data_IF_369364094215
#
_entry.id   IF_369364094215
#
_cell.length_a   1.000
_cell.length_b   1.000
_cell.length_c   1.000
_cell.angle_alpha   90.00
_cell.angle_beta   90.00
_cell.angle_gamma   90.00
#
_symmetry.space_group_name_H-M   'P 1'
#
loop_
_entity.id
_entity.type
_entity.pdbx_description
1 polymer ?
#
# COMPACT_ATOMS: atom_id res chain seq x y z
N UNK A 1 -4.00 -17.58 -8.40
CA UNK A 1 -5.35 -16.81 -8.40
C UNK A 1 -4.57 -16.24 -7.08
N UNK A 2 -5.18 -14.58 -7.37
CA UNK A 2 -4.57 -13.20 -6.44
C UNK A 2 -6.18 -12.67 -5.47
N UNK A 3 -5.81 -12.16 -4.77
CA UNK A 3 -6.54 -11.58 -4.18
C UNK A 3 -6.02 -10.01 -4.34
N UNK A 4 -7.67 -9.02 -4.95
CA UNK A 4 -6.93 -7.36 -4.84
C UNK A 4 -7.69 -6.57 -3.76
N UNK A 5 -7.01 -5.08 -3.77
CA UNK A 5 -7.72 -4.91 -2.57
C UNK A 5 -7.46 -3.54 -3.41
N UNK A 6 -8.59 -2.54 -3.12
CA UNK A 6 -8.40 -1.01 -3.42
C UNK A 6 -7.29 -0.31 -2.09
N UNK A 7 -6.40 0.15 -2.04
CA UNK A 7 -5.31 0.43 -1.34
C UNK A 7 -5.11 1.81 -1.45
N UNK A 8 -4.32 2.45 -0.45
CA UNK A 8 -4.04 3.52 -0.43
C UNK A 8 -3.94 4.12 1.15
N UNK A 9 -4.09 5.63 1.74
CA UNK A 9 -4.19 6.01 2.90
C UNK A 9 -5.63 6.24 3.49
N UNK A 10 -6.44 5.93 2.18
CA UNK A 10 -8.58 5.59 2.74
C UNK A 10 -8.31 4.45 3.36
N UNK A 11 -7.26 3.58 3.39
CA UNK A 11 -7.30 1.82 3.67
C UNK A 11 -6.69 1.95 4.79
N UNK A 12 -5.72 3.25 5.40
CA UNK A 12 -4.39 2.96 6.06
C UNK A 12 -3.74 2.04 6.07
N UNK A 13 -3.33 1.86 4.58
CA UNK A 13 -2.28 1.04 4.18
C UNK A 13 -2.45 -0.16 4.12
N UNK A 14 -3.33 -0.89 4.46
CA UNK A 14 -3.67 -2.21 4.70
C UNK A 14 -4.75 -2.75 3.82
N UNK A 15 -4.46 -4.26 4.01
CA UNK A 15 -5.33 -5.08 2.89
C UNK A 15 -5.99 -6.02 3.95
N UNK A 16 -7.49 -5.59 3.90
CA UNK A 16 -8.38 -6.12 4.76
C UNK A 16 -9.69 -6.68 4.05
N UNK A 17 -10.78 -7.25 4.65
CA UNK A 17 -11.82 -7.40 4.26
C UNK A 17 -12.99 -6.43 3.81
N UNK A 18 -12.89 -5.23 4.45
CA UNK A 18 -13.24 -3.68 4.08
C UNK A 18 -12.71 -3.11 2.93
N UNK A 19 -12.01 -3.55 2.60
CA UNK A 19 -11.18 -2.97 1.35
C UNK A 19 -10.86 -4.37 0.23
N UNK A 20 -10.98 -5.72 0.00
CA UNK A 20 -11.06 -6.63 -0.71
C UNK A 20 -12.09 -6.73 -1.80
N UNK A 21 -11.75 -6.40 -2.88
CA UNK A 21 -12.25 -6.66 -4.15
C UNK A 21 -12.31 -8.09 -4.50
N UNK A 22 -14.21 -7.96 -5.32
CA UNK A 22 -14.94 -9.61 -5.58
C UNK A 22 -14.46 -9.32 -6.95
N UNK A 23 -14.73 -10.56 -7.70
CA UNK A 23 -14.89 -10.60 -9.18
C UNK A 23 -16.09 -10.76 -9.34
N UNK A 24 -16.88 -9.58 -10.38
CA UNK A 24 -18.31 -9.74 -10.57
C UNK A 24 -18.43 -10.21 -12.20
N UNK A 25 -19.14 -11.59 -12.44
CA UNK A 25 -18.86 -12.59 -13.66
C UNK A 25 -19.68 -11.78 -14.38
N UNK A 26 -21.08 -10.72 -14.34
CA UNK A 26 -21.60 -9.85 -15.28
C UNK A 26 -20.73 -9.02 -15.52
N UNK A 27 -20.19 -8.14 -14.79
CA UNK A 27 -19.46 -7.07 -15.18
C UNK A 27 -18.07 -7.61 -16.23
N UNK A 28 -17.53 -8.49 -15.65
CA UNK A 28 -16.54 -9.64 -15.96
C UNK A 28 -14.98 -8.39 -15.64
N UNK A 29 -15.49 -8.26 -13.78
CA UNK A 29 -14.22 -6.71 -13.23
C UNK A 29 -14.48 -7.17 -11.72
N UNK A 30 -13.36 -6.80 -11.53
CA UNK A 30 -13.31 -6.68 -9.73
C UNK A 30 -14.12 -5.25 -9.46
N UNK A 31 -15.06 -6.08 -8.61
CA UNK A 31 -15.57 -4.49 -7.63
C UNK A 31 -15.29 -4.28 -6.44
N UNK A 32 -15.63 -3.49 -5.59
CA UNK A 32 -15.66 -2.90 -4.11
C UNK A 32 -17.00 -1.62 -3.78
N UNK A 33 -16.76 -1.69 -2.75
CA UNK A 33 -17.83 -0.77 -2.22
C UNK A 33 -17.42 -0.64 -0.51
N UNK A 34 -16.64 0.65 -0.65
CA UNK A 34 -16.51 0.69 0.65
C UNK A 34 -17.23 2.23 1.09
N UNK A 35 -17.41 2.49 2.60
CA UNK A 35 -18.14 2.89 3.03
C UNK A 35 -16.78 4.76 3.68
N UNK A 36 -16.64 5.75 2.77
CA UNK A 36 -15.84 6.78 2.92
C UNK A 36 -16.76 8.07 2.99
N UNK A 37 -15.74 8.57 4.18
CA UNK A 37 -16.38 10.29 4.09
C UNK A 37 -16.74 11.04 3.15
N UNK A 38 -17.01 12.13 2.40
CA UNK A 38 -17.26 12.83 1.50
C UNK A 38 -15.38 13.27 1.40
N UNK A 39 -14.95 13.42 0.43
CA UNK A 39 -13.65 14.01 0.16
C UNK A 39 -13.07 13.63 -1.24
N UNK A 40 -11.65 13.82 -1.30
CA UNK A 40 -10.61 13.50 -2.14
C UNK A 40 -9.68 12.51 -1.83
N UNK A 41 -9.68 11.39 -2.95
CA UNK A 41 -9.02 9.70 -2.43
C UNK A 41 -8.53 9.62 -3.41
N UNK A 42 -7.05 9.02 -3.04
CA UNK A 42 -6.29 8.69 -4.18
C UNK A 42 -6.02 6.94 -3.71
N UNK A 43 -6.12 6.51 -4.75
CA UNK A 43 -6.17 4.69 -4.48
C UNK A 43 -5.06 4.37 -5.66
N UNK A 44 -4.74 2.88 -5.35
CA UNK A 44 -4.08 1.80 -6.04
C UNK A 44 -4.91 0.62 -6.01
N UNK A 45 -4.79 -0.44 -6.80
CA UNK A 45 -4.94 -1.62 -6.63
C UNK A 45 -3.90 -2.47 -6.35
N UNK A 46 -3.90 -3.53 -5.17
CA UNK A 46 -2.87 -4.24 -4.54
C UNK A 46 -3.41 -5.61 -4.76
N UNK A 47 -2.57 -5.98 -5.78
CA UNK A 47 -2.17 -7.41 -5.74
C UNK A 47 -1.78 -8.32 -4.45
N UNK A 48 -2.41 -9.47 -3.75
CA UNK A 48 -1.97 -10.53 -3.55
C UNK A 48 -2.16 -12.20 -3.17
N UNK A 49 -1.00 -12.51 -3.39
CA UNK A 49 -1.23 -14.30 -3.91
C UNK A 49 -1.58 -14.87 -2.75
N UNK A 50 -2.68 -15.83 -3.13
CA UNK A 50 -3.55 -16.79 -2.27
C UNK A 50 -2.51 -17.55 -1.19
N UNK A 51 -1.34 -17.75 -2.31
CA UNK A 51 -0.65 -18.88 -1.70
C UNK A 51 0.22 -18.17 -0.77
N UNK A 52 0.50 -17.04 -0.64
CA UNK A 52 1.59 -15.88 -0.07
C UNK A 52 0.83 -14.97 -0.15
N UNK A 53 0.06 -14.76 0.82
CA UNK A 53 -0.79 -13.73 1.68
C UNK A 53 -0.29 -12.35 2.35
N UNK A 54 1.18 -12.45 2.58
CA UNK A 54 2.52 -11.41 2.78
C UNK A 54 3.11 -11.16 1.63
N UNK A 55 3.01 -11.15 0.55
CA UNK A 55 3.73 -11.04 -0.44
C UNK A 55 2.01 -10.07 -0.99
N UNK A 56 2.61 -8.98 -1.42
CA UNK A 56 1.62 -7.73 -1.71
C UNK A 56 2.40 -6.72 -2.82
N UNK A 57 1.82 -6.86 -4.04
CA UNK A 57 2.21 -6.47 -5.35
C UNK A 57 1.52 -5.57 -6.07
N UNK A 58 1.98 -4.18 -6.33
CA UNK A 58 1.44 -3.17 -7.32
C UNK A 58 2.19 -3.13 -8.79
N UNK A 59 2.65 -3.86 -9.07
CA UNK A 59 3.37 -4.36 -10.72
C UNK A 59 2.59 -4.84 -11.39
N UNK A 60 1.40 -5.79 -11.09
CA UNK A 60 0.62 -6.61 -11.14
C UNK A 60 -0.84 -5.09 -11.71
N UNK A 61 -1.13 -4.57 -11.48
CA UNK A 61 -1.88 -3.75 -11.80
C UNK A 61 -1.84 -2.27 -11.93
N UNK A 62 -0.70 -1.87 -11.39
CA UNK A 62 -0.52 -0.71 -11.97
C UNK A 62 0.67 -0.26 -12.64
N UNK A 63 1.49 -1.40 -12.42
CA UNK A 63 2.99 -1.51 -13.39
C UNK A 63 4.34 -0.65 -12.76
N UNK A 64 5.40 -0.61 -12.91
CA UNK A 64 6.42 0.20 -12.21
C UNK A 64 7.53 0.71 -13.23
N UNK A 65 7.08 1.98 -13.03
CA UNK A 65 7.41 3.38 -13.85
C UNK A 65 8.85 3.98 -13.25
N UNK A 66 9.79 3.80 -13.38
CA UNK A 66 11.60 4.77 -13.06
C UNK A 66 10.93 6.18 -12.75
N UNK A 67 10.01 6.75 -13.82
CA UNK A 67 9.68 7.78 -14.03
C UNK A 67 8.29 8.52 -13.06
N UNK A 68 8.02 7.33 -12.34
CA UNK A 68 7.16 8.08 -11.37
C UNK A 68 7.18 9.02 -9.86
N UNK A 69 6.76 9.97 -9.67
CA UNK A 69 6.98 10.78 -8.75
C UNK A 69 6.27 9.79 -7.73
N UNK A 70 7.66 9.71 -6.59
CA UNK A 70 7.44 8.72 -5.70
C UNK A 70 8.08 9.82 -4.24
N UNK A 71 7.50 9.51 -3.19
CA UNK A 71 7.83 10.20 -1.83
C UNK A 71 8.68 9.24 -1.08
N UNK A 72 9.65 9.22 -0.38
CA UNK A 72 10.69 8.40 0.25
C UNK A 72 10.88 8.66 2.01
N UNK A 73 10.14 7.86 2.74
CA UNK A 73 10.52 8.51 3.73
C UNK A 73 11.76 7.65 4.89
N UNK A 74 13.01 8.29 5.08
CA UNK A 74 14.41 7.82 5.74
C UNK A 74 13.66 8.00 7.40
N UNK A 75 14.13 6.84 7.56
CA UNK A 75 14.06 6.55 9.47
C UNK A 75 15.45 6.07 9.73
N UNK A 76 16.44 6.61 10.58
CA UNK A 76 17.73 6.36 11.27
C UNK A 76 17.40 5.70 12.62
N UNK A 77 17.33 4.94 12.81
CA UNK A 77 17.34 3.95 14.33
C UNK A 77 18.84 3.45 14.64
N UNK A 78 19.41 4.19 16.06
CA UNK A 78 20.03 4.12 16.83
C UNK A 78 19.70 2.89 18.42
N UNK A 79 20.25 1.85 18.46
CA UNK A 79 20.34 1.19 19.91
C UNK A 79 21.60 1.57 20.59
N UNK A 80 21.45 2.32 21.63
CA UNK A 80 22.39 2.16 22.43
C UNK A 80 23.02 1.01 23.01
N UNK A 81 24.09 0.80 23.40
CA UNK A 81 23.95 -0.89 24.66
C UNK A 81 23.86 -0.57 25.64
N UNK A 82 22.73 -1.32 26.27
CA UNK A 82 22.12 -1.12 27.55
C UNK A 82 21.19 -0.82 27.50
N UNK A 83 20.69 -0.24 26.41
CA UNK A 83 18.91 0.38 26.09
C UNK A 83 18.07 -0.60 25.73
N UNK A 84 16.71 -0.80 26.12
CA UNK A 84 16.06 -1.33 25.56
C UNK A 84 15.08 -1.21 24.92
N UNK A 85 15.51 -0.12 23.70
CA UNK A 85 14.42 0.44 22.78
C UNK A 85 15.67 1.32 21.90
N UNK A 86 14.78 1.04 20.66
CA UNK A 86 15.63 2.36 19.19
C UNK A 86 15.13 3.04 19.26
N UNK A 87 16.10 4.21 19.12
CA UNK A 87 15.79 5.78 19.30
C UNK A 87 16.03 5.90 18.01
N UNK A 88 14.81 6.57 17.31
CA UNK A 88 15.08 7.54 16.31
C UNK A 88 15.50 8.62 16.23
N UNK A 89 16.94 8.63 15.75
CA UNK A 89 17.99 9.58 15.73
C UNK A 89 17.99 10.64 14.69
N UNK A 90 17.49 10.16 13.57
CA UNK A 90 16.96 11.03 12.37
C UNK A 90 16.19 10.90 11.20
N UNK A 91 15.37 11.66 10.78
CA UNK A 91 14.54 11.46 9.60
C UNK A 91 14.53 12.94 8.59
N UNK A 92 14.95 12.32 7.19
CA UNK A 92 14.60 12.36 6.11
C UNK A 92 13.42 12.19 5.11
N UNK A 93 12.51 13.15 4.67
CA UNK A 93 11.40 13.31 3.36
C UNK A 93 12.56 13.24 2.44
N UNK A 94 12.90 12.37 1.23
CA UNK A 94 12.87 12.76 -0.24
C UNK A 94 11.91 12.56 -1.31
N UNK A 95 11.27 13.19 -2.08
CA UNK A 95 10.26 12.91 -2.73
C UNK A 95 11.45 13.05 -4.52
N UNK A 96 11.17 12.13 -5.31
CA UNK A 96 11.85 12.15 -6.34
C UNK A 96 10.89 12.53 -7.49
N UNK A 97 10.94 13.87 -7.67
CA UNK A 97 10.51 14.46 -9.09
C UNK A 97 11.35 14.75 -10.24
N UNK A 98 11.07 13.93 -11.82
CA UNK A 98 11.66 13.82 -12.84
C UNK A 98 10.99 15.06 -13.52
#
# INVERSE_FOLDING_TARGET
ESDYYVWGELSDWYCNNQNKMTYNPTYRAYTASLYLKQGFYNYMIMSSPKNNPSSFNLDEMEGNFSESNNSYNIFVYYRKPGYNYDSLIGYSKVDINL
#
